data_IF_417930515486
#
_entry.id   IF_417930515486
#
_cell.length_a   1.000
_cell.length_b   1.000
_cell.length_c   1.000
_cell.angle_alpha   90.00
_cell.angle_beta   90.00
_cell.angle_gamma   90.00
#
_symmetry.space_group_name_H-M   'P 1'
#
loop_
_entity.id
_entity.type
_entity.pdbx_description
1 polymer ?
#
# COMPACT_ATOMS: atom_id res chain seq x y z
N UNK A 1 -6.06 -5.87 -13.06
CA UNK A 1 -4.91 -6.31 -12.20
C UNK A 1 -4.53 -4.92 -11.21
N UNK A 2 -3.25 -5.24 -10.47
CA UNK A 2 -3.21 -4.41 -9.86
C UNK A 2 -1.37 -4.85 -9.58
N UNK A 3 -0.22 -5.08 -10.49
CA UNK A 3 0.97 -5.90 -10.14
C UNK A 3 1.89 -4.59 -9.23
N UNK A 4 2.60 -4.41 -8.42
CA UNK A 4 3.84 -4.35 -7.52
C UNK A 4 4.73 -3.70 -8.65
N UNK A 5 5.04 -2.52 -8.54
CA UNK A 5 6.15 -1.90 -9.65
C UNK A 5 7.34 -1.71 -8.98
N UNK A 6 6.93 -1.05 -7.57
CA UNK A 6 7.77 -0.80 -6.53
C UNK A 6 8.00 -1.31 -5.20
N UNK A 7 8.70 -1.81 -4.46
CA UNK A 7 9.02 -2.11 -2.87
C UNK A 7 10.03 -1.56 -2.32
N UNK A 8 9.92 -1.05 -1.34
CA UNK A 8 10.80 -0.71 -0.44
C UNK A 8 10.83 -0.97 1.28
N UNK A 9 11.49 -1.70 1.87
CA UNK A 9 11.59 -2.24 3.15
C UNK A 9 12.36 -1.84 4.12
N UNK A 10 12.13 -0.94 4.95
CA UNK A 10 13.80 -0.77 5.84
C UNK A 10 13.60 -1.53 7.28
N UNK A 11 14.16 -2.89 7.33
CA UNK A 11 14.33 -3.68 8.61
C UNK A 11 15.00 -3.05 9.81
N UNK A 12 14.45 -2.45 10.60
CA UNK A 12 14.60 -1.78 11.91
C UNK A 12 15.18 -3.26 13.15
N UNK A 13 14.56 -4.18 13.04
CA UNK A 13 14.72 -5.08 14.42
C UNK A 13 14.24 -6.41 13.63
N UNK A 14 14.91 -7.34 13.69
CA UNK A 14 14.25 -9.12 13.27
C UNK A 14 12.51 -9.31 14.18
N UNK A 15 12.22 -9.83 13.52
CA UNK A 15 10.94 -10.72 14.17
C UNK A 15 11.34 -12.28 14.38
N UNK A 16 11.15 -12.37 15.74
CA UNK A 16 11.50 -14.15 15.61
C UNK A 16 9.80 -15.10 15.63
N UNK A 17 10.66 -16.06 15.49
CA UNK A 17 9.61 -17.11 15.03
C UNK A 17 8.37 -17.79 16.33
N UNK A 18 7.23 -17.54 16.05
CA UNK A 18 6.24 -17.23 17.24
C UNK A 18 5.78 -16.07 17.64
N UNK A 19 6.20 -15.03 17.42
CA UNK A 19 5.98 -13.97 17.28
C UNK A 19 4.81 -13.25 17.31
N UNK A 20 3.75 -12.48 17.39
CA UNK A 20 2.59 -12.11 17.02
C UNK A 20 2.87 -10.86 16.45
N UNK A 21 2.91 -10.39 14.93
CA UNK A 21 3.40 -9.04 14.39
C UNK A 21 1.80 -8.96 13.85
N UNK A 22 1.62 -7.44 13.90
CA UNK A 22 0.77 -6.52 13.62
C UNK A 22 1.54 -5.48 12.27
N UNK A 23 0.64 -5.47 11.16
CA UNK A 23 0.67 -4.90 9.73
C UNK A 23 0.20 -3.73 9.91
N UNK A 24 0.33 -2.50 10.04
CA UNK A 24 -0.54 -1.38 9.59
C UNK A 24 -0.24 -1.19 8.21
N UNK A 25 -1.03 -0.99 7.78
CA UNK A 25 -0.94 -0.12 6.10
C UNK A 25 -2.10 0.60 6.02
N UNK A 26 -1.69 1.84 5.34
CA UNK A 26 -2.08 2.92 4.80
C UNK A 26 -2.12 3.47 3.00
N UNK A 27 -2.85 4.12 2.23
CA UNK A 27 -2.90 4.57 1.45
C UNK A 27 -2.54 6.19 1.71
N UNK A 28 -1.18 6.28 1.03
CA UNK A 28 -0.16 7.39 1.29
C UNK A 28 -0.66 7.87 -0.09
N UNK A 29 -0.47 7.73 -1.54
CA UNK A 29 -0.54 8.66 -2.55
C UNK A 29 -1.75 7.50 -3.41
N UNK A 30 -2.49 8.14 -3.94
CA UNK A 30 -3.24 7.62 -4.87
C UNK A 30 -3.70 8.60 -6.12
N UNK A 31 -3.61 8.14 -7.04
CA UNK A 31 -3.63 9.01 -8.67
C UNK A 31 -4.66 8.63 -9.78
N UNK A 32 -5.51 7.51 -9.27
CA UNK A 32 -6.15 7.19 -10.21
C UNK A 32 -5.66 6.07 -10.95
N UNK A 33 -4.27 6.02 -11.34
CA UNK A 33 -3.81 4.80 -12.04
C UNK A 33 -3.01 4.38 -11.61
N UNK A 34 -2.13 5.08 -10.10
CA UNK A 34 -1.38 4.64 -9.43
C UNK A 34 -1.40 4.84 -8.01
N UNK A 35 -1.24 3.74 -7.13
CA UNK A 35 -1.66 3.54 -5.27
C UNK A 35 -0.26 3.16 -5.32
N UNK A 36 0.32 4.08 -4.02
CA UNK A 36 1.37 3.70 -2.87
C UNK A 36 0.65 3.50 -1.60
N UNK A 37 0.79 2.22 -1.00
CA UNK A 37 0.99 1.95 -0.18
C UNK A 37 1.77 1.81 1.03
N UNK A 38 1.73 2.53 1.89
CA UNK A 38 2.81 2.50 3.39
C UNK A 38 2.94 1.50 4.85
N UNK A 39 3.48 0.64 4.87
CA UNK A 39 3.05 -0.51 6.26
C UNK A 39 4.39 0.15 7.20
N UNK A 40 3.87 -0.05 8.18
CA UNK A 40 4.78 -0.75 9.65
C UNK A 40 4.44 -1.47 10.31
N UNK A 41 5.61 -2.11 10.14
CA UNK A 41 4.99 -3.68 10.97
C UNK A 41 5.86 -3.71 12.72
N UNK A 42 5.12 -4.03 13.61
CA UNK A 42 5.11 -4.08 15.01
C UNK A 42 4.86 -5.23 15.47
N UNK A 43 5.78 -5.85 16.90
CA UNK A 43 5.38 -6.61 17.51
C UNK A 43 5.44 -5.86 18.58
N UNK A 44 4.19 -6.00 19.47
CA UNK A 44 3.24 -5.33 20.59
C UNK A 44 3.65 -4.15 20.42
N UNK A 45 4.04 -3.14 20.85
CA UNK A 45 4.37 -1.59 20.53
C UNK A 45 6.02 -1.64 19.66
N UNK A 46 6.79 -2.20 19.68
CA UNK A 46 7.54 -1.93 18.87
C UNK A 46 7.60 -2.09 17.20
N UNK A 47 8.44 -1.42 17.12
CA UNK A 47 8.34 -0.90 15.64
C UNK A 47 9.68 -1.93 14.91
N UNK A 48 9.31 -2.83 13.82
CA UNK A 48 10.05 -3.83 13.34
C UNK A 48 10.35 -2.99 11.96
N UNK A 49 9.51 -2.76 11.34
CA UNK A 49 9.85 -2.86 9.96
C UNK A 49 8.79 -1.45 9.48
N UNK A 50 9.42 -0.55 8.56
CA UNK A 50 8.65 0.23 7.92
C UNK A 50 8.60 -0.37 6.09
N UNK A 51 7.53 0.29 5.47
CA UNK A 51 8.18 -0.33 4.21
C UNK A 51 6.59 0.81 3.13
N UNK A 52 7.02 0.57 2.03
CA UNK A 52 6.06 0.98 1.14
C UNK A 52 6.22 0.00 -0.39
N UNK A 53 4.99 0.08 -0.64
CA UNK A 53 4.91 -0.28 -2.22
C UNK A 53 3.62 0.23 -3.09
N UNK A 54 4.48 0.08 -4.42
CA UNK A 54 3.78 0.82 -5.03
C UNK A 54 2.94 0.11 -5.72
N UNK A 55 1.67 0.05 -6.64
CA UNK A 55 0.77 -0.40 -7.28
C UNK A 55 0.24 0.32 -8.74
N UNK A 56 0.35 -0.05 -10.00
CA UNK A 56 -0.55 0.35 -11.20
C UNK A 56 -1.40 -0.48 -11.32
N UNK A 57 -2.74 0.35 -11.74
CA UNK A 57 -3.81 -0.40 -12.36
C UNK A 57 -3.62 -1.00 -14.11
N UNK A 58 -3.74 -1.88 -14.54
CA UNK A 58 -4.00 -2.09 -15.84
C UNK A 58 -4.72 -3.05 -16.14
N UNK A 59 -4.86 -3.15 -17.39
CA UNK A 59 -6.21 -4.55 -17.88
C UNK A 59 -5.80 -5.40 -17.74
N UNK A 60 -6.16 -6.87 -17.25
CA UNK A 60 -5.50 -8.29 -17.30
C UNK A 60 -5.02 -8.77 -18.39
N UNK A 61 -6.00 -8.33 -19.35
CA UNK A 61 -5.96 -9.26 -20.88
C UNK A 61 -4.76 -8.57 -21.67
N UNK A 62 -4.60 -6.99 -21.76
CA UNK A 62 -3.39 -6.44 -22.61
C UNK A 62 -1.95 -5.55 -21.62
N UNK A 63 -2.49 -5.57 -20.31
CA UNK A 63 -1.40 -5.02 -19.54
C UNK A 63 -1.68 -3.58 -19.85
N UNK A 64 -2.43 -2.94 -20.27
CA UNK A 64 -2.16 -1.24 -20.46
C UNK A 64 -2.59 -1.01 -19.25
N UNK A 65 -2.14 0.47 -18.56
CA UNK A 65 -2.86 1.16 -17.56
C UNK A 65 -4.21 1.39 -17.53
N UNK A 66 -4.83 1.58 -16.99
CA UNK A 66 -6.32 1.93 -16.83
C UNK A 66 -6.77 2.64 -16.06
N UNK A 67 -7.46 3.48 -16.20
CA UNK A 67 -8.03 5.27 -14.92
C UNK A 67 -8.53 4.50 -14.57
N UNK A 68 -8.49 4.05 -12.81
CA UNK A 68 -10.04 3.87 -11.89
C UNK A 68 -11.27 4.25 -11.77
N UNK A 69 -11.32 5.77 -12.04
CA UNK A 69 -12.07 6.49 -12.07
C UNK A 69 -13.22 6.40 -13.27
N UNK A 70 -12.40 5.98 -14.39
CA UNK A 70 -13.50 5.31 -15.17
C UNK A 70 -14.31 4.03 -15.06
N UNK A 71 -13.21 2.85 -14.87
CA UNK A 71 -13.78 1.42 -15.02
C UNK A 71 -14.23 1.08 -13.27
N UNK A 72 -13.79 1.84 -12.35
CA UNK A 72 -14.58 1.20 -11.13
C UNK A 72 -14.67 2.93 -9.98
N UNK A 73 -15.57 3.51 -11.03
CA UNK A 73 -15.79 4.75 -9.60
C UNK A 73 -15.85 4.52 -8.25
N UNK A 74 -16.78 3.36 -8.10
CA UNK A 74 -16.66 3.55 -6.68
C UNK A 74 -15.27 3.22 -5.46
N UNK A 75 -14.06 2.40 -6.16
CA UNK A 75 -12.92 2.16 -6.10
C UNK A 75 -12.52 3.66 -6.05
N UNK A 76 -12.36 4.01 -7.06
CA UNK A 76 -11.83 5.64 -6.99
C UNK A 76 -12.19 6.50 -5.93
N UNK A 77 -13.39 6.82 -5.32
CA UNK A 77 -14.18 7.03 -4.39
C UNK A 77 -13.62 6.71 -3.13
N UNK A 78 -13.59 5.30 -3.04
CA UNK A 78 -13.00 4.74 -1.89
C UNK A 78 -11.51 4.92 -1.58
N UNK A 79 -10.80 4.80 -2.43
CA UNK A 79 -9.31 5.12 -2.54
C UNK A 79 -9.04 6.49 -1.90
N UNK A 80 -10.03 7.74 -2.33
CA UNK A 80 -9.95 9.29 -2.35
C UNK A 80 -10.15 9.28 -0.85
N UNK A 81 -11.27 8.61 -0.26
CA UNK A 81 -11.39 8.95 0.59
C UNK A 81 -10.67 8.16 2.14
N UNK A 82 -9.66 7.17 1.83
CA UNK A 82 -8.90 6.84 2.55
C UNK A 82 -7.54 7.37 2.22
N UNK A 83 -7.44 7.94 1.37
CA UNK A 83 -6.35 8.50 0.93
C UNK A 83 -5.83 9.58 2.84
N UNK A 84 -4.23 8.75 2.84
CA UNK A 84 -4.15 9.38 4.61
C UNK A 84 -3.24 10.51 4.00
N UNK A 85 -3.31 11.76 4.74
CA UNK A 85 -2.71 12.97 4.70
C UNK A 85 -1.24 13.34 5.62
N UNK A 86 -1.60 12.13 6.98
CA UNK A 86 -0.72 12.44 7.81
C UNK A 86 0.65 11.15 7.45
N UNK A 87 1.93 11.57 7.93
CA UNK A 87 2.60 10.54 7.86
C UNK A 87 2.60 9.44 9.30
N UNK A 88 2.76 8.70 8.94
CA UNK A 88 3.44 7.48 10.59
C UNK A 88 4.06 8.27 11.70
N UNK A 89 3.52 8.66 12.79
CA UNK A 89 4.18 9.73 13.55
C UNK A 89 5.08 8.69 14.97
#
# INVERSE_FOLDING_TARGET
>A
MSPVTKINLNYLRPATYGQDVTVKTRIINYTGVRVTYSYEIYADQVLLVTGESEHVCVDAKTFKPIQMKKRFPLWDKAYRNHLSSVPFS
#
